data_IF_427740994128
#
_entry.id   IF_427740994128
#
_cell.length_a   1.000
_cell.length_b   1.000
_cell.length_c   1.000
_cell.angle_alpha   90.00
_cell.angle_beta   90.00
_cell.angle_gamma   90.00
#
_symmetry.space_group_name_H-M   'P 1'
#
loop_
_entity.id
_entity.type
_entity.pdbx_description
1 polymer ?
#
# COMPACT_ATOMS: atom_id res chain seq x y z
N UNK A 1 6.91 9.12 16.69
CA UNK A 1 7.37 8.59 17.20
C UNK A 1 6.97 8.59 18.46
N UNK A 2 6.41 8.98 19.29
CA UNK A 2 5.72 8.60 20.69
C UNK A 2 4.07 7.82 20.75
N UNK A 3 3.91 8.40 19.88
CA UNK A 3 2.71 6.76 19.85
C UNK A 3 2.75 5.84 19.80
N UNK A 4 4.38 5.58 18.88
CA UNK A 4 4.26 4.25 18.85
C UNK A 4 5.31 3.25 19.83
N UNK A 5 5.35 4.41 21.16
CA UNK A 5 6.28 3.48 21.91
C UNK A 5 5.15 3.64 23.05
N UNK A 6 4.20 4.59 22.75
CA UNK A 6 3.12 4.11 24.16
C UNK A 6 2.29 2.75 23.43
N UNK A 7 2.17 2.68 22.21
CA UNK A 7 0.94 1.45 21.77
C UNK A 7 2.09 0.11 21.97
N UNK A 8 2.64 0.08 22.36
CA UNK A 8 4.16 -0.99 22.35
C UNK A 8 4.06 -0.92 23.94
N UNK A 9 4.39 -0.40 24.59
CA UNK A 9 3.78 -0.16 26.21
C UNK A 9 2.02 -0.89 26.67
N UNK A 10 1.59 -0.52 26.51
CA UNK A 10 0.13 -1.09 26.12
C UNK A 10 0.21 -2.19 25.91
N UNK A 11 0.61 -2.86 24.82
CA UNK A 11 0.43 -4.29 24.23
C UNK A 11 1.50 -4.85 25.48
N UNK A 12 2.10 -4.73 26.03
CA UNK A 12 3.00 -5.62 27.16
C UNK A 12 2.33 -5.60 28.29
N UNK A 13 1.88 -4.47 28.61
CA UNK A 13 1.29 -4.00 29.65
C UNK A 13 -0.68 -5.32 29.66
N UNK A 14 -0.83 -5.02 28.35
CA UNK A 14 -1.90 -6.63 28.25
C UNK A 14 -1.04 -7.83 28.27
N UNK A 15 -0.59 -7.89 27.59
CA UNK A 15 -0.21 -9.36 27.55
C UNK A 15 0.52 -9.89 29.38
N UNK A 16 0.73 -8.99 30.20
CA UNK A 16 1.18 -9.66 31.31
C UNK A 16 0.15 -9.32 32.10
N UNK A 17 -1.10 -8.45 31.88
CA UNK A 17 -2.46 -8.91 32.76
C UNK A 17 -3.05 -10.05 31.96
N UNK A 18 -2.94 -11.05 30.87
CA UNK A 18 -3.98 -11.82 30.33
C UNK A 18 -3.36 -13.14 30.87
N UNK A 19 -1.91 -13.09 31.12
CA UNK A 19 -1.04 -13.99 31.69
C UNK A 19 -1.43 -14.30 33.34
N UNK A 20 -1.28 -12.91 34.14
CA UNK A 20 -2.03 -13.41 35.43
C UNK A 20 -3.05 -13.29 35.80
N UNK A 21 -3.82 -13.61 34.61
CA UNK A 21 -5.43 -13.89 34.55
C UNK A 21 -5.58 -15.31 34.62
N UNK A 22 -4.72 -16.22 34.00
CA UNK A 22 -5.02 -16.68 33.47
C UNK A 22 -4.32 -17.85 34.72
N UNK A 23 -3.48 -17.52 35.13
CA UNK A 23 -2.45 -18.74 36.42
C UNK A 23 -3.27 -18.92 37.60
N UNK A 24 -4.16 -17.49 37.80
CA UNK A 24 -4.74 -17.33 39.32
C UNK A 24 -6.15 -18.00 38.59
N UNK A 25 -6.47 -18.70 37.69
CA UNK A 25 -7.36 -19.85 37.33
C UNK A 25 -7.68 -21.31 38.68
N UNK A 26 -6.76 -21.49 38.93
CA UNK A 26 -7.00 -22.48 39.83
C UNK A 26 -7.67 -22.55 41.04
N UNK A 27 -8.94 -23.20 41.18
CA UNK A 27 -10.09 -23.21 42.36
C UNK A 27 -9.65 -24.10 43.13
N UNK A 28 -9.50 -23.85 44.11
CA UNK A 28 -9.16 -24.90 45.51
C UNK A 28 -10.61 -25.66 45.78
N UNK A 29 -11.08 -26.54 45.38
CA UNK A 29 -12.29 -27.47 45.84
C UNK A 29 -13.63 -26.60 46.07
N UNK A 30 -14.17 -26.22 44.94
CA UNK A 30 -15.68 -26.68 44.92
C UNK A 30 -16.53 -25.63 45.41
N UNK A 31 -16.39 -24.13 45.99
CA UNK A 31 -16.84 -23.51 46.97
C UNK A 31 -16.08 -21.88 45.85
N UNK A 32 -17.66 -21.24 45.82
CA UNK A 32 -17.82 -19.55 45.29
C UNK A 32 -16.11 -19.20 44.65
N UNK A 33 -16.40 -18.21 43.65
CA UNK A 33 -15.38 -17.30 43.68
C UNK A 33 -15.17 -16.38 44.11
N UNK A 34 -14.68 -15.78 44.19
CA UNK A 34 -13.93 -14.44 45.17
C UNK A 34 -14.57 -13.55 44.03
N UNK A 35 -16.17 -12.94 44.39
CA UNK A 35 -16.38 -12.24 43.33
C UNK A 35 -15.71 -10.77 43.82
N UNK A 36 -15.16 -10.25 44.63
CA UNK A 36 -14.20 -9.24 44.14
C UNK A 36 -13.12 -8.93 43.65
N UNK A 37 -12.34 -10.03 43.63
CA UNK A 37 -10.96 -9.91 42.86
C UNK A 37 -11.25 -10.17 41.47
N UNK A 38 -12.98 -10.66 40.75
CA UNK A 38 -13.08 -11.01 39.79
C UNK A 38 -14.04 -9.83 39.15
N UNK A 39 -14.30 -8.80 40.12
CA UNK A 39 -14.72 -7.52 39.69
C UNK A 39 -13.76 -6.67 39.62
N UNK A 40 -12.62 -6.88 40.49
CA UNK A 40 -10.95 -5.85 39.86
C UNK A 40 -10.69 -6.18 38.49
N UNK A 41 -10.29 -7.51 38.40
CA UNK A 41 -10.24 -8.27 37.34
C UNK A 41 -11.14 -7.64 36.22
N UNK A 42 -12.49 -7.31 36.27
CA UNK A 42 -13.30 -7.02 35.03
C UNK A 42 -13.09 -5.48 35.29
N UNK A 43 -13.03 -4.99 36.21
CA UNK A 43 -12.90 -3.02 36.14
C UNK A 43 -11.72 -3.09 35.60
N UNK A 44 -10.20 -3.85 35.75
CA UNK A 44 -9.48 -3.20 35.02
C UNK A 44 -9.26 -3.94 33.91
N UNK A 45 -9.82 -5.09 33.36
CA UNK A 45 -9.84 -5.44 31.97
C UNK A 45 -11.05 -4.30 30.95
N UNK A 46 -11.56 -3.72 31.89
CA UNK A 46 -12.71 -2.43 31.11
C UNK A 46 -11.78 -0.76 30.96
N UNK A 47 -10.81 -0.80 32.02
CA UNK A 47 -10.04 0.44 31.86
C UNK A 47 -8.93 -0.04 30.86
N UNK A 48 -8.27 -1.24 30.52
CA UNK A 48 -7.53 -1.33 29.78
C UNK A 48 -7.90 -1.40 28.10
N UNK A 49 -9.71 -1.92 27.98
CA UNK A 49 -9.75 -1.86 26.85
C UNK A 49 -10.32 0.43 26.10
N UNK A 50 -10.64 0.99 27.06
CA UNK A 50 -10.74 2.40 26.72
C UNK A 50 -9.49 2.70 26.30
N UNK A 51 -7.86 2.25 27.36
CA UNK A 51 -7.03 2.72 26.43
C UNK A 51 -6.53 2.34 25.16
N UNK A 52 -7.31 1.40 24.54
CA UNK A 52 -6.97 0.76 23.33
C UNK A 52 -7.58 1.63 22.22
N UNK A 53 -8.65 2.04 22.90
CA UNK A 53 -9.98 2.35 21.80
C UNK A 53 -9.56 3.82 21.93
N UNK A 54 -8.53 4.52 23.09
CA UNK A 54 -8.46 6.22 22.62
C UNK A 54 -6.81 6.26 21.23
N UNK A 55 -5.93 4.90 21.91
CA UNK A 55 -5.38 4.72 21.11
C UNK A 55 -5.11 4.66 19.42
N UNK A 56 -6.79 3.74 19.58
CA UNK A 56 -7.03 3.47 18.04
C UNK A 56 -7.42 4.56 17.34
N UNK A 57 -8.03 5.57 18.20
CA UNK A 57 -7.94 6.85 17.57
C UNK A 57 -7.76 8.04 17.13
N UNK A 58 -5.97 8.33 18.49
CA UNK A 58 -5.10 8.64 17.87
C UNK A 58 -3.81 8.15 17.10
N UNK A 59 -4.27 7.07 16.43
CA UNK A 59 -3.75 6.37 15.09
C UNK A 59 -4.30 6.69 14.09
N UNK A 60 -5.35 7.34 13.64
CA UNK A 60 -6.22 7.77 12.76
C UNK A 60 -5.96 9.11 12.40
N UNK A 61 -4.43 8.80 11.48
CA UNK A 61 -4.04 9.97 10.89
C UNK A 61 -5.22 10.04 9.35
N UNK A 62 -5.48 11.37 9.74
CA UNK A 62 -6.66 11.63 8.78
C UNK A 62 -5.93 11.65 7.15
N UNK A 63 -4.64 12.19 7.20
CA UNK A 63 -4.18 12.66 5.71
C UNK A 63 -2.57 12.79 6.34
N UNK A 64 -1.85 11.61 5.81
CA UNK A 64 -0.29 11.70 6.20
C UNK A 64 0.37 11.95 4.78
N UNK A 65 -0.41 12.47 3.52
CA UNK A 65 0.18 12.75 2.09
C UNK A 65 -0.50 13.53 1.61
N UNK A 66 -0.37 15.36 1.21
CA UNK A 66 -0.58 16.08 0.34
C UNK A 66 -1.29 15.32 -0.67
N UNK A 67 -2.48 15.69 -1.20
CA UNK A 67 -2.75 15.08 -2.83
C UNK A 67 -1.73 15.91 -3.91
N UNK A 68 -0.88 14.79 -4.11
CA UNK A 68 0.17 14.66 -5.25
C UNK A 68 -0.27 15.58 -6.36
N UNK A 69 0.08 16.69 -7.25
CA UNK A 69 -0.33 17.74 -8.27
C UNK A 69 -0.12 16.01 -9.05
N UNK A 70 -0.69 15.94 -10.72
CA UNK A 70 -0.65 15.02 -11.52
C UNK A 70 0.19 14.97 -11.95
N UNK A 71 0.25 13.42 -12.11
CA UNK A 71 1.37 12.71 -11.70
C UNK A 71 2.17 12.97 -13.44
N UNK A 72 2.62 14.23 -13.99
CA UNK A 72 3.38 14.23 -15.17
C UNK A 72 4.59 12.99 -15.33
N UNK A 73 4.81 12.61 -16.35
CA UNK A 73 6.15 11.31 -15.89
C UNK A 73 7.12 12.11 -16.02
N UNK A 74 7.66 13.54 -16.31
CA UNK A 74 8.48 14.27 -15.84
C UNK A 74 8.59 14.61 -14.59
N UNK A 75 7.58 14.18 -13.65
CA UNK A 75 8.16 14.16 -12.02
C UNK A 75 8.69 12.98 -11.88
N UNK A 76 8.72 11.72 -12.68
CA UNK A 76 9.50 10.41 -12.02
C UNK A 76 11.05 10.44 -12.47
N UNK A 77 11.37 11.85 -12.72
CA UNK A 77 12.74 11.87 -13.07
C UNK A 77 13.64 11.76 -11.40
N UNK A 78 14.11 11.04 -11.08
CA UNK A 78 15.38 10.34 -10.54
C UNK A 78 16.42 10.83 -11.10
N UNK A 79 16.90 12.19 -11.06
CA UNK A 79 18.10 13.28 -11.78
C UNK A 79 19.65 12.49 -11.54
N UNK A 80 19.67 11.13 -10.90
CA UNK A 80 20.70 10.21 -11.13
C UNK A 80 20.44 8.59 -11.22
N UNK A 81 19.46 8.88 -12.38
CA UNK A 81 19.72 7.55 -13.34
C UNK A 81 20.85 7.56 -14.29
N UNK A 82 21.84 6.84 -13.47
CA UNK A 82 22.98 6.29 -14.29
C UNK A 82 22.67 4.85 -15.40
N UNK A 83 22.28 5.29 -16.45
CA UNK A 83 22.11 4.03 -17.84
C UNK A 83 23.41 3.48 -17.58
N UNK A 84 23.56 2.21 -17.35
CA UNK A 84 25.09 1.21 -17.41
C UNK A 84 24.62 0.42 -18.71
N UNK A 85 25.27 0.42 -19.28
CA UNK A 85 25.49 -0.50 -20.94
C UNK A 85 25.27 -2.06 -21.13
N UNK A 86 24.77 -2.54 -19.25
CA UNK A 86 24.26 -3.52 -19.80
C UNK A 86 22.61 -3.67 -19.65
N UNK A 87 21.91 -2.99 -19.41
CA UNK A 87 20.72 -2.34 -19.05
C UNK A 87 20.11 -1.75 -20.58
N UNK A 88 21.21 -1.07 -21.38
CA UNK A 88 20.71 -0.64 -22.81
C UNK A 88 20.23 -2.07 -23.49
N UNK A 89 20.98 -2.69 -23.99
CA UNK A 89 20.35 -4.14 -24.78
C UNK A 89 18.77 -4.34 -23.86
N UNK A 90 18.73 -4.54 -22.94
CA UNK A 90 17.38 -4.81 -22.58
C UNK A 90 16.34 -3.65 -22.60
N UNK A 91 16.64 -2.16 -22.60
CA UNK A 91 16.07 -1.36 -22.90
C UNK A 91 15.32 -1.57 -24.46
N UNK A 92 16.32 -1.38 -25.19
CA UNK A 92 16.78 -2.07 -26.76
C UNK A 92 15.46 -2.97 -27.39
N UNK A 93 15.69 -4.21 -26.35
CA UNK A 93 14.85 -5.47 -26.74
C UNK A 93 14.01 -4.64 -26.00
N UNK A 94 12.72 -4.41 -25.05
CA UNK A 94 11.39 -4.35 -24.91
C UNK A 94 11.58 -3.00 -25.79
N UNK A 95 11.39 -1.80 -26.39
CA UNK A 95 11.50 -1.28 -27.48
C UNK A 95 11.00 -1.55 -28.69
N UNK A 96 11.95 -2.18 -29.24
CA UNK A 96 11.45 -3.09 -30.27
C UNK A 96 10.72 -4.73 -30.28
N UNK A 97 10.23 -4.94 -28.76
CA UNK A 97 9.17 -5.57 -28.94
C UNK A 97 8.29 -5.07 -28.88
N UNK A 98 8.27 -3.45 -28.33
CA UNK A 98 6.64 -2.43 -28.47
C UNK A 98 6.46 -2.19 -29.57
N UNK A 99 7.41 -2.08 -30.56
CA UNK A 99 7.15 -1.65 -31.27
C UNK A 99 6.41 -3.03 -32.84
N UNK A 100 6.87 -4.00 -31.93
CA UNK A 100 5.92 -4.97 -33.28
C UNK A 100 4.43 -5.01 -32.63
N UNK A 101 3.75 -5.50 -33.99
CA UNK A 101 2.12 -5.07 -33.71
C UNK A 101 1.98 -6.31 -33.07
N UNK A 102 2.67 -7.64 -33.27
CA UNK A 102 1.89 -9.07 -32.47
C UNK A 102 2.47 -8.99 -31.08
N UNK A 103 3.17 -8.02 -30.38
CA UNK A 103 3.58 -7.75 -29.37
C UNK A 103 2.38 -6.88 -28.44
N UNK A 104 1.53 -7.34 -27.46
CA UNK A 104 0.87 -6.73 -26.51
C UNK A 104 1.55 -6.34 -25.15
N UNK A 105 2.17 -7.84 -24.66
CA UNK A 105 2.24 -7.78 -23.26
C UNK A 105 3.98 -7.90 -22.76
N UNK A 106 4.69 -7.22 -22.52
CA UNK A 106 6.19 -7.67 -22.04
C UNK A 106 6.15 -7.70 -20.48
N UNK A 107 7.30 -8.50 -19.76
CA UNK A 107 7.38 -8.75 -18.47
C UNK A 107 8.97 -8.85 -18.01
N UNK A 108 9.25 -7.84 -17.42
CA UNK A 108 10.30 -7.47 -17.08
C UNK A 108 10.92 -7.96 -15.48
N UNK A 109 11.25 -9.60 -15.64
CA UNK A 109 12.15 -10.33 -14.06
C UNK A 109 13.77 -10.22 -13.92
N UNK A 110 13.67 -10.68 -12.95
CA UNK A 110 14.99 -10.66 -11.80
C UNK A 110 15.08 -9.95 -10.20
N UNK A 111 16.27 -10.06 -10.23
CA UNK A 111 16.49 -9.97 -8.33
C UNK A 111 15.93 -8.71 -8.21
N UNK A 112 15.36 -8.55 -6.92
CA UNK A 112 15.00 -7.28 -5.95
C UNK A 112 16.13 -6.57 -5.95
N UNK A 113 15.84 -5.35 -5.93
CA UNK A 113 16.81 -3.92 -5.83
C UNK A 113 17.63 -4.07 -7.15
N UNK A 114 17.67 -4.90 -8.37
CA UNK A 114 18.03 -4.60 -9.83
C UNK A 114 17.60 -3.44 -10.87
N UNK A 115 16.56 -2.51 -10.64
CA UNK A 115 16.40 -1.22 -10.41
C UNK A 115 15.68 -2.02 -12.33
N UNK A 116 14.45 -2.70 -11.54
CA UNK A 116 13.39 -3.12 -13.08
C UNK A 116 12.53 -2.07 -13.02
N UNK A 117 11.65 -1.40 -11.61
CA UNK A 117 10.88 -0.15 -11.58
C UNK A 117 11.19 0.52 -12.40
N UNK A 118 12.73 0.62 -12.24
CA UNK A 118 13.48 2.59 -12.68
C UNK A 118 13.43 2.30 -14.75
N UNK A 119 14.02 1.46 -14.57
CA UNK A 119 13.87 0.91 -16.42
C UNK A 119 12.83 0.72 -16.81
N UNK A 120 11.64 0.55 -16.50
CA UNK A 120 10.37 0.94 -17.15
C UNK A 120 9.79 2.13 -16.97
N UNK A 121 10.31 3.03 -15.80
CA UNK A 121 9.96 4.66 -16.11
C UNK A 121 10.63 4.56 -17.22
N UNK A 122 11.93 4.73 -17.96
CA UNK A 122 12.83 5.61 -18.37
C UNK A 122 12.64 4.94 -19.69
N UNK A 123 12.28 3.44 -19.72
CA UNK A 123 11.32 3.25 -21.27
C UNK A 123 9.92 3.98 -21.48
N UNK A 124 9.21 4.15 -20.51
CA UNK A 124 7.76 5.00 -20.94
C UNK A 124 8.30 6.32 -21.37
N UNK A 125 9.28 7.12 -20.95
CA UNK A 125 9.64 8.48 -20.62
C UNK A 125 10.44 8.46 -21.76
N UNK A 126 10.98 7.57 -22.71
CA UNK A 126 11.33 7.49 -23.73
C UNK A 126 10.62 7.15 -24.96
N UNK A 127 10.04 6.69 -24.67
CA UNK A 127 8.52 6.18 -25.64
C UNK A 127 7.62 7.32 -25.76
N UNK A 128 7.43 8.32 -24.94
CA UNK A 128 6.35 9.54 -24.39
C UNK A 128 7.52 10.78 -25.61
N UNK A 129 8.67 10.32 -24.90
CA UNK A 129 9.63 11.50 -25.94
C UNK A 129 9.47 11.93 -27.12
N UNK A 130 9.96 10.50 -27.96
CA UNK A 130 9.72 9.86 -29.31
C UNK A 130 8.09 9.67 -30.14
N UNK A 131 7.22 9.57 -29.44
CA UNK A 131 5.84 9.71 -29.80
C UNK A 131 5.28 8.47 -30.20
N UNK A 132 6.38 7.77 -30.22
CA UNK A 132 6.13 6.36 -30.49
C UNK A 132 4.73 5.64 -30.15
N UNK A 133 3.70 6.46 -28.96
CA UNK A 133 2.40 5.70 -28.32
C UNK A 133 2.01 6.74 -28.50
N UNK A 134 0.80 7.12 -28.57
CA UNK A 134 -0.51 8.16 -28.47
C UNK A 134 0.12 8.21 -26.91
N UNK A 135 -0.35 7.54 -25.64
CA UNK A 135 -0.31 7.86 -24.78
C UNK A 135 0.41 6.44 -23.81
N UNK A 136 1.68 7.11 -23.06
CA UNK A 136 1.97 6.02 -22.11
C UNK A 136 1.30 6.20 -20.61
N UNK A 137 1.00 5.57 -20.02
CA UNK A 137 0.60 5.67 -18.55
C UNK A 137 1.39 5.04 -17.98
N UNK A 138 1.51 5.11 -16.78
CA UNK A 138 1.94 4.09 -15.70
C UNK A 138 0.84 4.08 -14.65
N UNK A 139 0.64 2.51 -13.46
CA UNK A 139 0.23 2.90 -12.82
C UNK A 139 0.94 1.95 -11.87
N UNK A 140 0.99 2.06 -10.50
CA UNK A 140 1.66 0.97 -9.44
C UNK A 140 0.60 -0.03 -9.10
N UNK A 141 1.05 -1.52 -9.18
CA UNK A 141 0.67 -2.45 -8.36
C UNK A 141 1.20 -2.80 -7.37
N UNK A 142 0.53 -2.85 -6.24
CA UNK A 142 0.86 -3.53 -5.00
C UNK A 142 0.65 -5.34 -4.71
N UNK A 143 1.23 -6.10 -3.71
CA UNK A 143 0.90 -6.96 -3.42
C UNK A 143 -0.37 -7.18 -2.67
N UNK A 144 -0.78 -6.20 -2.42
CA UNK A 144 -2.40 -6.12 -2.09
C UNK A 144 -3.02 -5.00 -3.24
N UNK A 145 -3.50 -5.57 -4.24
CA UNK A 145 -4.04 -4.18 -5.18
C UNK A 145 -5.52 -3.72 -4.90
N UNK A 146 -5.28 -2.43 -4.94
CA UNK A 146 -6.91 -1.44 -4.85
C UNK A 146 -7.02 -1.10 -5.91
N UNK A 147 -7.53 -1.78 -6.89
CA UNK A 147 -8.44 -1.80 -8.42
C UNK A 147 -8.78 -0.12 -8.61
N UNK A 148 -9.51 0.40 -7.47
CA UNK A 148 -9.91 1.73 -7.90
C UNK A 148 -8.88 2.55 -7.94
N UNK A 149 -7.86 2.44 -6.84
CA UNK A 149 -6.55 3.16 -6.89
C UNK A 149 -6.15 3.24 -8.55
N UNK A 150 -5.58 2.06 -8.84
CA UNK A 150 -5.29 1.54 -10.01
C UNK A 150 -5.90 2.53 -11.48
N UNK A 151 -7.33 1.79 -11.34
CA UNK A 151 -8.25 2.54 -12.41
C UNK A 151 -8.31 4.36 -12.03
N UNK A 152 -7.99 4.63 -11.12
CA UNK A 152 -7.58 6.39 -10.71
C UNK A 152 -6.53 6.91 -11.02
N UNK A 153 -5.11 6.18 -10.93
CA UNK A 153 -4.00 6.82 -11.55
C UNK A 153 -4.44 6.47 -13.18
N UNK A 154 -4.96 6.05 -13.58
CA UNK A 154 -5.00 5.57 -15.33
C UNK A 154 -5.63 6.16 -15.55
N UNK A 155 -6.65 6.24 -14.61
CA UNK A 155 -7.88 7.58 -15.58
C UNK A 155 -7.15 8.88 -15.67
N UNK A 156 -6.53 9.28 -14.31
CA UNK A 156 -5.55 10.76 -14.52
C UNK A 156 -4.83 10.83 -15.43
N UNK A 157 -3.90 9.71 -15.49
CA UNK A 157 -2.89 9.93 -16.81
C UNK A 157 -3.42 10.71 -17.74
N UNK A 158 -4.51 9.51 -18.20
CA UNK A 158 -5.61 9.63 -19.53
C UNK A 158 -6.39 11.40 -19.31
N UNK A 159 -6.31 11.79 -18.61
CA UNK A 159 -7.00 12.93 -18.65
C UNK A 159 -8.58 13.02 -18.16
N UNK A 160 -9.09 11.89 -17.84
CA UNK A 160 -10.49 11.39 -17.55
C UNK A 160 -10.81 11.20 -16.30
N UNK A 161 -12.17 11.81 -15.93
CA UNK A 161 -13.12 11.89 -14.74
C UNK A 161 -13.61 10.54 -14.29
N UNK A 162 -13.29 9.39 -13.47
CA UNK A 162 -13.76 8.53 -13.13
C UNK A 162 -14.97 8.67 -11.57
N UNK A 163 -15.83 8.39 -11.67
CA UNK A 163 -17.03 8.87 -10.56
C UNK A 163 -16.29 8.30 -9.40
N UNK A 164 -16.59 8.61 -8.52
CA UNK A 164 -15.81 7.71 -7.27
C UNK A 164 -16.91 6.73 -6.56
N UNK A 165 -17.75 7.14 -6.93
CA UNK A 165 -19.02 6.29 -6.47
C UNK A 165 -19.33 5.04 -7.21
N UNK A 166 -18.40 4.97 -8.67
CA UNK A 166 -18.87 4.21 -9.50
C UNK A 166 -18.35 2.64 -9.11
N UNK A 167 -18.67 1.45 -9.38
CA UNK A 167 -18.67 0.20 -9.34
C UNK A 167 -16.90 0.31 -9.94
N UNK A 168 -16.30 -0.45 -9.76
CA UNK A 168 -14.74 -1.06 -10.42
C UNK A 168 -15.02 -1.81 -11.82
N UNK A 169 -16.34 -2.34 -12.07
CA UNK A 169 -16.64 -2.67 -13.16
C UNK A 169 -17.15 -1.53 -14.14
N UNK A 170 -17.69 -0.63 -13.57
CA UNK A 170 -18.48 0.65 -14.52
C UNK A 170 -16.92 1.23 -14.64
N UNK A 171 -16.06 1.40 -13.57
CA UNK A 171 -14.35 2.29 -14.29
C UNK A 171 -13.91 1.25 -15.25
N UNK A 172 -13.82 0.10 -14.91
CA UNK A 172 -12.90 -0.75 -16.36
C UNK A 172 -13.38 -0.49 -17.78
N UNK A 173 -14.70 -0.24 -17.31
CA UNK A 173 -15.66 -0.20 -18.81
C UNK A 173 -15.62 1.09 -19.54
N UNK A 174 -15.59 2.34 -18.67
CA UNK A 174 -14.81 3.77 -18.87
C UNK A 174 -13.51 3.17 -19.52
N UNK A 175 -12.52 3.10 -18.79
CA UNK A 175 -11.12 2.52 -19.17
C UNK A 175 -10.80 1.69 -20.75
N UNK A 176 -12.22 0.73 -20.72
CA UNK A 176 -11.74 0.04 -22.39
C UNK A 176 -12.35 0.54 -23.15
N UNK A 177 -13.18 1.61 -23.55
CA UNK A 177 -13.52 2.35 -24.31
C UNK A 177 -12.56 3.54 -25.16
N UNK A 178 -11.63 3.20 -24.90
CA UNK A 178 -10.57 4.03 -26.20
C UNK A 178 -9.69 3.04 -26.71
#
# INVERSE_FOLDING_TARGET
MKWLEEVKSVINETNIFIGNAMENGSCFKGLYPNCGSRYQLSKKAGEMMNRIKELQQSGMFDVVSDPTPPLDMAYMRDSDFHMFKSRELARKEVIEALKSENTHVVGIYGMRGVGKTTLVKEIGDQLQREKLFDKVVMAVVSQDPNMKQIQGQIAEMLGLKLDGEGSVFGRAKMLSGR
#
